data_IF_675772636867
#
_entry.id   IF_675772636867
#
_cell.length_a   1.000
_cell.length_b   1.000
_cell.length_c   1.000
_cell.angle_alpha   90.00
_cell.angle_beta   90.00
_cell.angle_gamma   90.00
#
_symmetry.space_group_name_H-M   'P 1'
#
loop_
_entity.id
_entity.type
_entity.pdbx_description
1 polymer ?
#
# COMPACT_ATOMS: atom_id res chain seq x y z
N UNK A 1 54.87 -1.34 29.11
CA UNK A 1 53.05 -1.05 27.92
C UNK A 1 52.36 -2.20 29.01
N UNK A 2 51.26 -1.63 29.52
CA UNK A 2 49.80 -2.43 29.61
C UNK A 2 49.15 -3.51 28.60
N UNK A 3 49.13 -4.79 28.93
CA UNK A 3 48.89 -5.63 27.97
C UNK A 3 47.50 -5.13 27.22
N UNK A 4 47.22 -5.92 26.43
CA UNK A 4 46.13 -5.02 25.78
C UNK A 4 45.09 -6.36 26.34
N UNK A 5 43.63 -5.64 26.45
CA UNK A 5 42.40 -6.78 27.06
C UNK A 5 42.65 -8.21 26.18
N UNK A 6 42.68 -8.11 25.04
CA UNK A 6 42.89 -9.49 23.99
C UNK A 6 43.92 -9.86 24.24
N UNK A 7 45.43 -9.50 24.63
CA UNK A 7 46.50 -10.65 25.40
C UNK A 7 46.10 -11.35 26.58
N UNK A 8 45.46 -10.80 27.70
CA UNK A 8 44.66 -11.17 28.56
C UNK A 8 43.96 -12.32 28.29
N UNK A 9 42.79 -12.23 27.72
CA UNK A 9 42.13 -12.94 27.33
C UNK A 9 42.92 -14.06 26.73
N UNK A 10 43.97 -13.84 26.23
CA UNK A 10 44.67 -15.01 25.58
C UNK A 10 45.34 -16.32 26.74
N UNK A 11 46.16 -15.12 27.55
CA UNK A 11 46.41 -15.33 28.58
C UNK A 11 45.95 -16.54 29.63
N UNK A 12 44.73 -15.91 29.90
CA UNK A 12 43.51 -16.64 30.90
C UNK A 12 43.10 -17.79 30.01
N UNK A 13 42.67 -18.23 28.40
CA UNK A 13 42.20 -19.05 27.61
C UNK A 13 43.64 -20.16 27.68
N UNK A 14 45.03 -19.80 28.03
CA UNK A 14 45.80 -20.58 28.26
C UNK A 14 46.05 -21.39 29.53
N UNK A 15 45.55 -20.69 30.54
CA UNK A 15 45.62 -20.94 31.86
C UNK A 15 44.40 -22.00 32.07
N UNK A 16 43.58 -21.52 31.57
CA UNK A 16 42.08 -22.67 31.32
C UNK A 16 42.29 -24.08 30.41
N UNK A 17 42.68 -24.03 29.62
CA UNK A 17 42.67 -24.96 28.27
C UNK A 17 43.94 -25.43 27.69
N UNK A 18 43.96 -26.27 26.73
CA UNK A 18 45.41 -26.83 26.00
C UNK A 18 45.54 -25.95 24.60
N UNK A 19 46.15 -26.45 24.24
CA UNK A 19 46.22 -25.21 22.61
C UNK A 19 45.63 -25.59 21.39
N UNK A 20 45.19 -27.08 21.78
CA UNK A 20 44.09 -27.92 20.91
C UNK A 20 42.65 -27.15 20.91
N UNK A 21 42.33 -26.72 22.61
CA UNK A 21 40.87 -26.42 22.73
C UNK A 21 40.94 -24.75 22.58
N UNK A 22 42.15 -24.47 22.59
CA UNK A 22 42.58 -22.55 22.34
C UNK A 22 42.59 -22.27 20.84
N UNK A 23 42.44 -23.72 20.13
CA UNK A 23 42.64 -23.26 18.61
C UNK A 23 41.49 -23.60 17.69
N UNK A 24 40.82 -24.53 18.75
CA UNK A 24 39.24 -24.94 18.03
C UNK A 24 38.50 -23.63 17.69
N UNK A 25 38.60 -23.45 16.40
CA UNK A 25 37.55 -22.17 15.67
C UNK A 25 36.13 -22.30 15.38
N UNK A 26 35.74 -23.81 15.94
CA UNK A 26 34.17 -24.02 16.08
C UNK A 26 33.72 -23.65 17.25
N UNK A 27 34.35 -24.41 18.15
CA UNK A 27 34.04 -24.21 19.39
C UNK A 27 34.03 -22.62 19.70
N UNK A 28 35.23 -21.69 19.55
CA UNK A 28 35.61 -20.38 19.74
C UNK A 28 34.09 -19.71 19.16
N UNK A 29 33.51 -20.27 17.78
CA UNK A 29 32.42 -19.55 17.19
C UNK A 29 31.26 -19.79 18.03
N UNK A 30 30.81 -21.23 18.67
CA UNK A 30 30.06 -21.22 19.39
C UNK A 30 29.59 -20.42 20.52
N UNK A 31 30.62 -20.24 21.05
CA UNK A 31 30.82 -19.68 22.54
C UNK A 31 30.78 -18.35 22.21
N UNK A 32 31.12 -17.21 21.23
CA UNK A 32 30.93 -16.08 21.08
C UNK A 32 29.64 -16.26 20.61
N UNK A 33 28.94 -16.98 19.74
CA UNK A 33 27.49 -16.84 19.77
C UNK A 33 26.42 -17.25 21.01
N UNK A 34 26.61 -18.07 21.90
CA UNK A 34 26.26 -18.28 23.20
C UNK A 34 26.35 -17.06 23.85
N UNK A 35 27.24 -16.15 24.12
CA UNK A 35 27.23 -15.36 24.83
C UNK A 35 26.46 -13.91 24.15
N UNK A 36 26.61 -13.79 23.51
CA UNK A 36 25.68 -13.08 22.19
C UNK A 36 24.53 -13.21 22.17
N UNK A 37 23.76 -14.18 22.63
CA UNK A 37 22.31 -14.46 22.21
C UNK A 37 22.08 -14.14 23.89
N UNK A 38 22.96 -14.50 25.05
CA UNK A 38 22.97 -14.48 26.49
C UNK A 38 22.93 -12.72 26.89
N UNK A 39 23.57 -11.80 26.31
CA UNK A 39 23.79 -10.43 26.13
C UNK A 39 21.90 -9.91 25.73
N UNK A 40 21.82 -10.75 24.33
CA UNK A 40 20.89 -10.00 23.96
C UNK A 40 19.37 -10.31 24.67
N UNK A 41 19.86 -11.62 25.33
CA UNK A 41 18.03 -12.29 25.71
C UNK A 41 18.06 -11.04 26.97
N UNK A 42 18.97 -10.89 27.90
CA UNK A 42 19.27 -10.32 29.44
C UNK A 42 19.16 -8.60 29.30
N UNK A 43 18.88 -8.20 27.75
CA UNK A 43 18.34 -7.17 27.29
C UNK A 43 17.04 -6.99 26.52
N UNK A 44 16.00 -8.22 26.97
CA UNK A 44 14.94 -8.03 26.41
C UNK A 44 14.90 -8.64 24.69
N UNK A 45 15.51 -8.99 24.21
CA UNK A 45 15.44 -9.93 22.97
C UNK A 45 14.47 -11.01 23.08
N UNK A 46 13.48 -11.72 22.06
CA UNK A 46 13.25 -12.60 22.26
C UNK A 46 13.93 -13.90 21.40
N UNK A 47 13.22 -15.02 21.43
CA UNK A 47 14.17 -16.13 20.87
C UNK A 47 13.11 -16.19 19.16
N UNK A 48 11.74 -15.44 18.86
CA UNK A 48 11.48 -15.20 17.71
C UNK A 48 12.08 -14.13 16.86
N UNK A 49 12.38 -12.89 17.67
CA UNK A 49 13.50 -11.85 16.60
C UNK A 49 15.31 -12.31 16.18
N UNK A 50 15.43 -12.84 17.46
CA UNK A 50 16.40 -13.78 17.36
C UNK A 50 17.11 -14.98 15.96
N UNK A 51 15.42 -15.81 15.88
CA UNK A 51 15.58 -16.56 14.90
C UNK A 51 15.18 -15.67 13.47
N UNK A 52 14.47 -14.59 13.50
CA UNK A 52 14.62 -13.46 12.15
C UNK A 52 16.16 -12.87 11.82
N UNK A 53 16.83 -12.54 12.70
CA UNK A 53 17.72 -12.44 12.62
C UNK A 53 18.67 -13.44 11.75
N UNK A 54 18.71 -14.20 12.00
CA UNK A 54 19.60 -15.71 11.97
C UNK A 54 19.39 -15.83 10.61
N UNK A 55 18.10 -16.02 9.93
CA UNK A 55 17.66 -15.98 8.98
C UNK A 55 18.18 -15.01 8.18
N UNK A 56 18.18 -13.96 7.87
CA UNK A 56 18.31 -12.54 7.90
C UNK A 56 19.78 -12.53 7.22
N UNK A 57 21.01 -12.76 8.05
CA UNK A 57 22.21 -12.89 8.34
C UNK A 57 23.03 -13.93 7.04
N UNK A 58 22.10 -15.04 7.30
CA UNK A 58 22.16 -16.54 6.88
C UNK A 58 21.84 -16.74 5.04
N UNK A 59 20.68 -15.88 5.11
CA UNK A 59 20.62 -15.76 3.53
C UNK A 59 21.24 -14.86 2.21
N UNK A 60 22.11 -14.03 3.26
CA UNK A 60 22.95 -14.02 2.42
C UNK A 60 24.52 -14.38 1.92
N UNK A 61 25.37 -13.46 0.90
CA UNK A 61 26.64 -13.85 0.70
C UNK A 61 27.50 -13.47 1.97
N UNK A 62 28.52 -15.08 2.31
CA UNK A 62 29.58 -14.72 3.67
C UNK A 62 30.45 -13.35 3.33
N UNK A 63 30.32 -13.07 4.56
CA UNK A 63 31.02 -11.77 4.81
C UNK A 63 32.44 -11.69 4.78
N UNK A 64 33.25 -10.32 5.08
CA UNK A 64 34.84 -11.12 4.99
C UNK A 64 35.00 -10.71 6.63
N UNK A 65 36.16 -11.63 6.76
CA UNK A 65 36.15 -11.91 8.39
C UNK A 65 36.80 -10.71 9.35
N UNK A 66 37.30 -9.93 8.96
CA UNK A 66 38.04 -8.43 9.29
C UNK A 66 37.20 -7.33 9.51
N UNK A 67 36.33 -7.60 8.55
CA UNK A 67 35.08 -6.80 8.35
C UNK A 67 33.88 -6.74 9.49
N UNK A 68 33.64 -8.12 9.15
CA UNK A 68 32.39 -8.68 10.29
C UNK A 68 33.10 -8.48 11.86
N UNK A 69 34.03 -8.45 12.41
CA UNK A 69 35.01 -8.41 13.74
C UNK A 69 34.90 -7.12 14.02
N UNK A 70 35.15 -6.27 12.98
CA UNK A 70 35.06 -4.50 13.21
C UNK A 70 33.47 -4.31 13.79
N UNK A 71 32.56 -4.84 12.45
CA UNK A 71 31.37 -4.86 12.84
C UNK A 71 30.37 -4.84 14.31
N UNK A 72 31.18 -6.33 13.96
CA UNK A 72 30.33 -7.19 15.72
C UNK A 72 30.62 -5.81 16.99
N UNK A 73 32.46 -5.69 17.16
CA UNK A 73 32.55 -4.52 18.27
C UNK A 73 32.17 -3.26 18.33
N UNK A 74 32.02 -2.70 16.83
CA UNK A 74 30.79 -1.31 16.91
C UNK A 74 29.85 -1.65 17.24
N UNK A 75 28.67 -2.68 16.81
CA UNK A 75 27.56 -2.67 17.66
C UNK A 75 27.39 -2.87 18.80
N UNK A 76 28.50 -4.15 19.61
CA UNK A 76 28.74 -4.27 20.72
C UNK A 76 28.41 -2.95 21.52
N UNK A 77 29.69 -2.16 21.33
CA UNK A 77 29.35 -0.46 22.09
C UNK A 77 28.51 0.26 21.99
N UNK A 78 27.56 0.12 20.60
CA UNK A 78 26.72 0.85 20.27
C UNK A 78 25.19 0.56 21.13
N UNK A 79 25.43 -1.04 21.16
CA UNK A 79 24.23 -1.75 22.55
C UNK A 79 24.26 -1.48 23.37
N UNK A 80 26.13 -1.57 24.15
CA UNK A 80 26.01 -0.82 25.44
C UNK A 80 25.76 0.06 25.89
N UNK A 81 26.14 0.91 25.10
CA UNK A 81 25.87 2.62 25.27
C UNK A 81 24.40 2.73 25.64
N UNK A 82 23.70 2.21 24.48
CA UNK A 82 21.97 2.74 24.67
C UNK A 82 21.49 1.65 25.79
N UNK A 83 22.43 1.13 26.30
CA UNK A 83 21.94 0.45 28.16
C UNK A 83 22.50 0.82 28.86
N UNK A 84 22.95 2.39 29.07
CA UNK A 84 24.24 2.65 29.91
C UNK A 84 25.11 2.20 30.40
N UNK A 85 26.02 0.96 29.79
CA UNK A 85 26.96 -0.16 29.83
C UNK A 85 28.00 0.17 29.30
N UNK A 86 29.49 0.01 30.44
CA UNK A 86 30.78 0.47 30.28
C UNK A 86 31.00 -0.86 29.75
N UNK A 87 31.12 -1.27 28.48
CA UNK A 87 32.30 -2.36 27.99
C UNK A 87 33.32 -2.57 28.55
N UNK A 88 34.43 -1.43 28.60
CA UNK A 88 35.71 -2.15 29.38
C UNK A 88 35.59 -2.26 30.52
N UNK A 89 35.24 -1.72 31.54
CA UNK A 89 34.57 -2.40 33.01
C UNK A 89 34.08 -3.35 33.30
N UNK A 90 33.06 -3.73 32.45
CA UNK A 90 32.37 -5.16 32.19
C UNK A 90 32.70 -6.36 32.23
N UNK A 91 34.06 -6.27 30.62
CA UNK A 91 35.37 -7.12 30.31
C UNK A 91 36.19 -7.33 31.46
N UNK A 92 36.75 -5.99 32.61
CA UNK A 92 37.52 -6.29 33.61
C UNK A 92 37.17 -7.50 34.45
N UNK A 93 35.79 -6.40 34.72
CA UNK A 93 34.77 -7.29 35.94
C UNK A 93 34.89 -8.73 35.48
N UNK A 94 34.51 -9.10 34.23
CA UNK A 94 34.26 -10.79 33.77
C UNK A 94 35.66 -11.55 34.17
N UNK A 95 36.74 -10.89 32.96
CA UNK A 95 38.04 -11.54 32.96
C UNK A 95 38.04 -11.77 34.73
N UNK A 96 38.32 -10.58 35.28
CA UNK A 96 38.67 -10.86 37.16
C UNK A 96 37.87 -12.51 37.97
N UNK A 97 36.35 -12.27 37.00
CA UNK A 97 35.75 -13.34 37.92
C UNK A 97 35.99 -14.94 37.46
N UNK A 98 35.89 -15.03 35.75
CA UNK A 98 36.58 -16.46 35.88
C UNK A 98 38.09 -16.61 35.80
N UNK A 99 39.25 -15.77 36.38
CA UNK A 99 40.36 -16.41 36.85
C UNK A 99 39.99 -16.77 37.74
N UNK A 100 38.91 -16.83 38.85
CA UNK A 100 38.60 -17.23 40.17
C UNK A 100 38.04 -18.79 39.78
N UNK A 101 37.58 -18.88 38.72
CA UNK A 101 36.56 -20.34 38.40
C UNK A 101 37.32 -21.09 37.69
N UNK A 102 38.70 -21.44 37.21
CA UNK A 102 39.82 -22.14 36.71
C UNK A 102 39.30 -24.06 36.57
N UNK A 103 39.29 -24.06 37.77
CA UNK A 103 39.21 -25.38 38.42
C UNK A 103 38.08 -26.07 37.55
N UNK A 104 37.02 -24.82 38.12
CA UNK A 104 35.45 -25.39 37.31
C UNK A 104 35.16 -25.43 36.23
N UNK A 105 35.93 -24.53 35.49
CA UNK A 105 35.88 -24.28 34.03
C UNK A 105 36.87 -25.75 33.32
N UNK A 106 38.13 -26.50 33.94
CA UNK A 106 38.33 -27.12 33.58
C UNK A 106 37.50 -28.11 33.92
N UNK A 107 36.72 -28.59 34.83
CA UNK A 107 36.14 -29.60 35.14
C UNK A 107 34.84 -29.33 34.09
N UNK A 108 34.30 -28.95 33.74
CA UNK A 108 32.94 -28.64 32.87
C UNK A 108 33.44 -28.95 31.21
N UNK A 109 34.83 -28.95 31.16
CA UNK A 109 35.46 -28.97 29.51
C UNK A 109 35.71 -30.87 29.33
N UNK A 110 36.50 -30.94 30.89
CA UNK A 110 36.17 -32.61 30.75
C UNK A 110 35.10 -33.07 30.40
N UNK A 111 33.76 -32.91 30.88
CA UNK A 111 32.67 -33.75 31.02
C UNK A 111 31.66 -33.13 29.38
N UNK A 112 32.26 -32.10 29.03
CA UNK A 112 32.30 -32.31 27.02
C UNK A 112 32.54 -33.25 26.37
N UNK A 113 30.81 -33.99 25.51
CA UNK A 113 31.03 -34.91 24.59
C UNK A 113 32.01 -34.15 23.67
N UNK A 114 32.71 -35.01 22.70
CA UNK A 114 32.97 -34.42 21.26
C UNK A 114 32.15 -34.65 20.47
N UNK A 115 32.05 -33.11 19.79
CA UNK A 115 30.90 -32.81 18.05
C UNK A 115 29.79 -32.56 18.86
N UNK A 116 29.05 -32.43 19.76
CA UNK A 116 27.72 -31.06 19.96
C UNK A 116 28.19 -29.76 20.29
N UNK A 117 27.34 -28.94 19.68
CA UNK A 117 27.31 -27.33 19.96
C UNK A 117 26.39 -27.06 21.65
N UNK A 118 25.99 -27.90 21.70
CA UNK A 118 25.03 -27.99 23.43
C UNK A 118 25.97 -28.79 24.51
N UNK A 119 25.82 -28.31 25.41
CA UNK A 119 26.80 -28.78 26.78
C UNK A 119 25.47 -29.63 27.31
N UNK A 120 26.13 -30.99 27.76
CA UNK A 120 25.69 -32.37 28.59
C UNK A 120 24.85 -33.33 27.74
N UNK A 121 24.94 -33.65 26.82
CA UNK A 121 24.26 -34.81 25.74
C UNK A 121 25.84 -35.61 25.99
N UNK A 122 26.58 -36.30 27.36
CA UNK A 122 27.13 -36.96 27.77
C UNK A 122 25.95 -38.33 27.42
N UNK A 123 25.97 -39.69 26.60
CA UNK A 123 24.85 -40.40 26.10
C UNK A 123 25.47 -41.27 26.94
N UNK A 124 24.69 -41.03 27.97
CA UNK A 124 24.33 -41.99 29.33
C UNK A 124 23.45 -43.27 28.57
N UNK A 125 23.82 -44.52 28.44
CA UNK A 125 23.40 -45.10 27.98
C UNK A 125 21.62 -45.63 28.83
N UNK A 126 20.55 -46.10 27.84
CA UNK A 126 19.75 -45.83 27.93
C UNK A 126 18.96 -47.42 28.30
N UNK A 127 18.87 -47.44 29.80
CA UNK A 127 18.13 -48.50 30.41
C UNK A 127 16.93 -48.63 30.02
N UNK A 128 16.00 -49.85 29.35
CA UNK A 128 14.47 -49.80 29.40
C UNK A 128 14.16 -50.06 30.88
N UNK A 129 13.05 -49.78 31.52
CA UNK A 129 12.73 -49.98 32.89
C UNK A 129 12.06 -51.52 32.80
N UNK A 130 11.69 -51.82 31.46
CA UNK A 130 10.05 -52.93 30.93
C UNK A 130 11.18 -54.29 30.29
N UNK A 131 12.06 -54.09 29.94
CA UNK A 131 12.75 -55.16 29.48
C UNK A 131 14.34 -55.25 29.71
N UNK A 132 14.95 -54.51 30.52
CA UNK A 132 16.07 -54.17 31.11
C UNK A 132 17.50 -54.11 29.58
N UNK A 133 16.82 -53.99 28.81
CA UNK A 133 17.92 -53.90 27.68
C UNK A 133 18.52 -52.57 27.89
N UNK A 134 19.68 -52.25 27.07
CA UNK A 134 20.57 -51.11 27.50
C UNK A 134 21.32 -50.77 26.23
N UNK A 135 20.96 -49.29 25.85
CA UNK A 135 20.98 -48.64 24.67
C UNK A 135 22.10 -47.75 24.81
N UNK A 136 23.03 -48.10 23.76
CA UNK A 136 24.12 -46.81 23.81
C UNK A 136 24.00 -46.29 22.77
N UNK A 137 22.98 -46.61 21.57
CA UNK A 137 22.84 -45.97 20.04
C UNK A 137 21.78 -44.86 20.13
N UNK A 138 21.84 -43.73 20.36
CA UNK A 138 20.31 -43.23 20.06
C UNK A 138 19.16 -43.31 19.36
N UNK A 139 19.76 -43.84 18.21
CA UNK A 139 19.02 -44.17 17.25
C UNK A 139 17.87 -45.86 17.45
N UNK A 140 18.95 -46.35 18.20
CA UNK A 140 18.29 -47.59 18.59
C UNK A 140 17.21 -47.18 20.09
N UNK A 141 17.60 -46.62 21.40
CA UNK A 141 16.95 -46.18 22.10
C UNK A 141 15.73 -45.24 21.64
N UNK A 142 15.94 -44.29 20.81
CA UNK A 142 14.85 -43.89 20.08
C UNK A 142 13.66 -44.45 19.15
N UNK A 143 14.00 -45.69 18.37
CA UNK A 143 13.47 -46.87 17.82
C UNK A 143 12.38 -47.48 19.05
N UNK A 144 13.46 -48.28 20.62
CA UNK A 144 12.75 -48.21 21.74
C UNK A 144 12.00 -47.50 22.37
N UNK A 145 12.13 -46.48 22.88
CA UNK A 145 11.56 -45.64 23.79
C UNK A 145 10.44 -44.86 23.21
N UNK A 146 10.52 -43.96 21.44
CA UNK A 146 9.98 -43.09 21.18
C UNK A 146 10.64 -41.94 21.25
N UNK A 147 9.99 -40.87 20.17
CA UNK A 147 10.29 -39.05 20.59
C UNK A 147 10.00 -38.66 21.48
N UNK A 148 9.41 -38.97 22.62
CA UNK A 148 8.73 -38.23 23.21
C UNK A 148 8.03 -39.60 24.92
N UNK A 149 7.86 -38.95 26.10
CA UNK A 149 7.72 -39.61 27.64
C UNK A 149 6.32 -40.39 27.52
N UNK A 150 5.24 -39.63 26.22
CA UNK A 150 4.12 -40.40 25.93
C UNK A 150 4.03 -41.72 25.42
N UNK A 151 5.17 -42.10 24.49
CA UNK A 151 4.92 -43.14 23.84
C UNK A 151 5.18 -44.08 24.39
N UNK A 152 4.58 -45.49 23.97
CA UNK A 152 4.57 -46.57 24.61
C UNK A 152 5.74 -47.45 23.98
N UNK A 153 6.65 -47.78 24.89
CA UNK A 153 8.05 -48.35 24.25
C UNK A 153 8.18 -49.78 23.81
N UNK A 154 8.83 -50.19 23.06
CA UNK A 154 8.85 -51.16 21.88
C UNK A 154 8.79 -52.59 22.97
N UNK A 155 9.08 -53.10 24.05
CA UNK A 155 9.20 -53.97 24.32
C UNK A 155 7.86 -54.17 25.22
N UNK A 156 6.73 -53.55 25.16
CA UNK A 156 5.41 -53.21 25.16
C UNK A 156 4.53 -53.25 24.22
N UNK A 157 4.90 -53.18 22.92
CA UNK A 157 4.34 -53.53 22.12
C UNK A 157 4.07 -54.78 21.60
N UNK A 158 4.90 -55.83 21.68
CA UNK A 158 5.02 -57.09 22.24
C UNK A 158 4.50 -58.19 21.20
N UNK A 159 4.03 -57.30 19.84
CA UNK A 159 3.45 -58.63 18.85
C UNK A 159 4.65 -57.88 17.46
N UNK A 160 4.99 -57.09 17.54
CA UNK A 160 5.64 -56.57 16.01
C UNK A 160 7.23 -57.39 15.74
N UNK A 161 7.73 -57.75 15.11
CA UNK A 161 9.00 -58.15 14.42
C UNK A 161 9.17 -56.58 13.85
N UNK A 162 10.83 -56.58 14.65
CA UNK A 162 11.35 -55.54 14.91
C UNK A 162 11.30 -54.46 13.62
N UNK A 163 11.06 -55.03 12.07
CA UNK A 163 10.39 -53.96 10.94
C UNK A 163 9.41 -53.42 10.99
N UNK A 164 8.20 -53.67 11.90
CA UNK A 164 7.31 -53.14 11.76
C UNK A 164 7.01 -52.04 12.88
N UNK A 165 7.82 -52.30 14.44
CA UNK A 165 8.34 -51.21 15.07
C UNK A 165 8.73 -50.08 14.59
N UNK A 166 9.60 -49.71 13.82
CA UNK A 166 10.12 -49.33 12.69
C UNK A 166 9.64 -48.38 11.72
N UNK A 167 8.20 -48.89 11.51
CA UNK A 167 7.52 -48.24 10.85
C UNK A 167 6.26 -47.70 11.36
N UNK A 168 5.66 -47.67 12.59
CA UNK A 168 5.16 -47.37 13.55
C UNK A 168 6.09 -46.07 13.88
N UNK A 169 7.25 -46.11 14.18
CA UNK A 169 7.40 -45.35 14.77
C UNK A 169 7.81 -43.73 13.69
N UNK A 170 7.95 -44.42 12.42
CA UNK A 170 7.98 -43.25 11.21
C UNK A 170 6.69 -42.44 10.99
N UNK A 171 5.44 -43.43 11.11
CA UNK A 171 4.27 -42.68 11.39
C UNK A 171 4.24 -41.81 12.44
N UNK A 172 4.71 -41.97 13.48
CA UNK A 172 4.94 -41.04 14.83
C UNK A 172 5.51 -40.10 14.33
N UNK A 173 6.46 -40.27 13.83
CA UNK A 173 7.59 -38.67 13.76
C UNK A 173 7.05 -37.75 12.63
N UNK A 174 6.12 -38.66 11.66
CA UNK A 174 5.66 -37.75 10.63
C UNK A 174 4.30 -37.14 11.29
N UNK A 175 3.58 -37.81 12.08
CA UNK A 175 2.53 -36.95 12.83
C UNK A 175 2.81 -36.07 13.69
N UNK A 176 3.77 -35.91 14.22
CA UNK A 176 4.26 -34.81 15.67
C UNK A 176 4.88 -33.59 14.29
N UNK A 177 5.39 -34.10 13.51
CA UNK A 177 6.23 -33.08 12.39
C UNK A 177 4.84 -32.15 11.97
N UNK A 178 3.24 -33.09 12.01
CA UNK A 178 2.61 -32.23 11.04
C UNK A 178 1.79 -31.21 12.16
N UNK A 179 1.36 -32.04 13.51
CA UNK A 179 1.44 -31.10 14.78
C UNK A 179 2.40 -29.89 15.17
N UNK A 180 3.49 -30.27 15.00
CA UNK A 180 4.16 -29.22 14.87
C UNK A 180 4.89 -28.03 13.77
N UNK A 181 3.33 -28.33 12.85
CA UNK A 181 3.76 -27.18 11.67
C UNK A 181 5.00 -27.32 11.03
N UNK A 182 6.01 -28.34 10.99
CA UNK A 182 7.58 -27.91 10.43
C UNK A 182 7.45 -28.83 9.17
N UNK A 183 6.35 -29.34 8.87
CA UNK A 183 6.55 -29.85 7.47
C UNK A 183 7.15 -28.69 6.25
N UNK A 184 7.65 -29.63 5.09
CA UNK A 184 7.47 -28.60 4.07
C UNK A 184 6.34 -27.38 3.33
N UNK A 185 5.41 -27.76 3.19
CA UNK A 185 4.20 -27.07 2.99
C UNK A 185 4.40 -26.08 3.81
N UNK A 186 4.22 -26.15 5.48
CA UNK A 186 4.20 -25.12 6.36
C UNK A 186 5.46 -24.11 6.63
N UNK A 187 6.75 -24.79 5.83
CA UNK A 187 7.30 -23.62 5.61
C UNK A 187 7.78 -23.07 4.54
N UNK A 188 6.84 -23.98 2.90
CA UNK A 188 6.76 -23.09 2.19
C UNK A 188 5.37 -22.00 2.44
N UNK A 189 4.82 -21.75 3.08
CA UNK A 189 3.51 -21.17 3.23
C UNK A 189 4.13 -19.88 4.45
N UNK A 190 4.67 -20.06 5.45
CA UNK A 190 5.61 -19.20 6.08
C UNK A 190 6.90 -18.34 5.02
N UNK A 191 7.18 -19.03 4.18
CA UNK A 191 8.21 -18.21 3.28
C UNK A 191 7.23 -17.54 2.55
N UNK A 192 6.36 -17.69 1.83
CA UNK A 192 5.24 -17.04 0.85
C UNK A 192 4.50 -15.86 1.75
N UNK A 193 4.22 -16.20 3.28
CA UNK A 193 3.36 -15.17 3.81
C UNK A 193 4.77 -13.85 4.28
N UNK A 194 6.14 -14.32 4.37
CA UNK A 194 7.34 -13.37 4.45
C UNK A 194 7.28 -12.57 3.07
N UNK A 195 7.35 -13.20 2.05
CA UNK A 195 7.38 -12.52 0.38
C UNK A 195 6.12 -11.72 0.50
N UNK A 196 4.87 -11.92 0.62
CA UNK A 196 3.71 -11.35 0.81
C UNK A 196 3.95 -10.02 1.68
N UNK A 197 4.37 -9.89 3.08
CA UNK A 197 4.46 -8.59 4.09
C UNK A 197 5.90 -8.25 3.47
N UNK A 198 6.96 -8.79 2.82
CA UNK A 198 7.61 -7.98 1.91
C UNK A 198 7.15 -7.04 0.60
N UNK A 199 6.59 -7.88 0.11
CA UNK A 199 5.75 -7.08 -1.40
C UNK A 199 4.88 -5.56 -0.78
N UNK A 200 3.59 -6.17 0.14
CA UNK A 200 2.97 -5.42 0.85
C UNK A 200 3.50 -4.23 1.24
N UNK A 201 4.92 -4.11 2.30
CA UNK A 201 5.64 -3.27 2.31
C UNK A 201 6.64 -2.44 1.70
N UNK A 202 6.63 -2.67 0.39
CA UNK A 202 7.56 -2.04 -0.89
C UNK A 202 6.42 -1.45 -1.57
N UNK A 203 5.01 -1.89 -1.41
CA UNK A 203 3.70 -1.24 -2.36
C UNK A 203 3.40 -0.10 -1.51
N UNK A 204 3.53 -0.10 -0.23
CA UNK A 204 3.13 1.05 0.98
C UNK A 204 4.36 1.72 1.11
N UNK A 205 5.80 1.80 0.86
CA UNK A 205 6.66 2.71 0.62
C UNK A 205 6.59 3.39 -0.64
N UNK A 206 6.69 2.56 -2.10
CA UNK A 206 6.03 3.60 -2.99
C UNK A 206 4.78 3.83 -3.23
N UNK A 207 3.77 3.95 -2.47
CA UNK A 207 2.62 4.71 -1.94
C UNK A 207 2.77 5.89 -1.40
N UNK A 208 3.96 5.86 -0.41
CA UNK A 208 4.15 7.12 0.54
C UNK A 208 5.47 7.90 -0.02
N UNK A 209 6.01 7.08 -1.08
CA UNK A 209 6.93 8.43 -1.87
C UNK A 209 5.92 9.05 -2.74
N UNK A 210 5.00 8.33 -3.58
CA UNK A 210 4.01 9.17 -4.66
C UNK A 210 3.57 9.96 -3.58
N UNK A 211 2.71 9.81 -2.64
CA UNK A 211 2.45 10.99 -1.61
C UNK A 211 2.71 12.00 -1.06
N UNK A 212 3.83 11.44 -1.00
CA UNK A 212 5.01 12.89 -0.63
C UNK A 212 5.59 13.69 -2.22
N UNK A 213 5.92 13.25 -3.27
CA UNK A 213 5.79 13.78 -4.46
C UNK A 213 4.57 14.84 -4.97
N UNK A 214 3.29 14.30 -4.89
CA UNK A 214 2.33 15.05 -4.68
C UNK A 214 2.34 16.05 -4.00
N UNK A 215 2.46 16.24 -2.82
CA UNK A 215 1.89 17.01 -1.53
C UNK A 215 3.25 17.75 -1.75
N UNK A 216 4.51 17.65 -2.10
CA UNK A 216 5.27 18.62 -3.24
C UNK A 216 4.81 19.36 -3.89
N UNK A 217 4.07 18.95 -4.87
CA UNK A 217 3.62 19.60 -6.03
C UNK A 217 2.79 20.49 -5.52
N UNK A 218 1.52 19.89 -4.98
CA UNK A 218 0.82 20.79 -4.56
C UNK A 218 1.17 22.07 -3.94
N UNK A 219 2.01 22.19 -3.02
CA UNK A 219 2.79 23.07 -2.06
C UNK A 219 3.75 24.17 -3.02
N UNK A 220 4.04 23.24 -4.04
CA UNK A 220 4.56 24.22 -5.05
C UNK A 220 3.65 24.70 -5.54
N UNK A 221 3.02 24.43 -6.35
CA UNK A 221 2.02 24.96 -6.95
C UNK A 221 1.03 26.23 -6.63
N UNK A 222 0.99 25.92 -5.28
CA UNK A 222 0.20 26.82 -4.07
C UNK A 222 1.28 27.76 -3.98
N UNK A 223 2.27 27.93 -3.67
CA UNK A 223 3.39 28.99 -3.64
C UNK A 223 3.70 29.50 -4.67
N UNK A 224 3.53 29.07 -6.12
CA UNK A 224 3.54 30.13 -7.22
C UNK A 224 2.25 30.88 -7.00
N UNK A 225 0.86 30.38 -6.93
CA UNK A 225 -0.33 31.08 -6.42
C UNK A 225 -0.31 32.01 -5.72
N UNK A 226 0.38 32.03 -4.41
CA UNK A 226 0.20 32.99 -3.41
C UNK A 226 1.75 33.87 -3.56
N UNK A 227 2.72 34.07 -4.93
CA UNK A 227 3.60 34.67 -5.33
C UNK A 227 2.76 35.43 -6.16
N UNK A 228 2.14 34.86 -7.26
CA UNK A 228 1.13 35.91 -8.13
C UNK A 228 0.20 37.07 -7.65
N UNK A 229 -0.24 36.25 -6.26
CA UNK A 229 -1.05 37.08 -5.40
C UNK A 229 -0.23 38.45 -4.71
N UNK A 230 0.48 37.88 -4.18
CA UNK A 230 1.72 38.94 -3.77
C UNK A 230 2.02 39.84 -5.01
N UNK A 231 2.60 39.17 -6.01
CA UNK A 231 3.32 40.40 -6.96
C UNK A 231 2.25 41.44 -7.52
N UNK A 232 1.02 41.11 -7.47
CA UNK A 232 -0.34 42.38 -7.50
C UNK A 232 -0.81 42.86 -6.44
N UNK A 233 -0.56 42.59 -5.29
CA UNK A 233 -1.65 43.36 -4.47
C UNK A 233 -0.67 44.48 -4.37
N UNK A 234 -1.94 45.63 -3.80
CA UNK A 234 -1.92 46.92 -3.71
C UNK A 234 -1.15 47.34 -2.29
N UNK A 235 -0.95 46.27 -1.80
CA UNK A 235 -0.27 46.19 -0.02
C UNK A 235 1.25 46.82 -0.51
N UNK A 236 1.76 47.42 0.30
CA UNK A 236 3.14 47.88 0.39
C UNK A 236 4.49 46.46 0.34
N UNK A 237 5.07 46.50 -0.16
CA UNK A 237 5.96 45.42 -0.85
C UNK A 237 6.84 44.60 0.58
N UNK A 238 6.40 43.25 1.00
CA UNK A 238 6.79 42.75 2.15
C UNK A 238 8.47 42.93 2.50
N UNK A 239 9.43 42.95 1.82
CA UNK A 239 10.29 42.77 1.57
C UNK A 239 11.08 44.27 1.70
N UNK A 240 10.55 45.74 1.11
CA UNK A 240 11.15 46.47 1.02
C UNK A 240 10.03 47.87 1.79
N UNK A 241 9.22 47.40 1.96
CA UNK A 241 7.73 48.56 2.95
C UNK A 241 7.73 49.57 1.39
N UNK A 242 8.29 49.12 -0.15
CA UNK A 242 7.61 50.42 -0.28
C UNK A 242 6.09 50.31 -1.08
N UNK A 243 5.40 51.86 -1.37
CA UNK A 243 4.04 51.52 -2.19
C UNK A 243 4.03 50.35 -3.01
N UNK A 244 3.05 50.06 -3.64
CA UNK A 244 3.00 49.63 -4.99
C UNK A 244 3.33 50.32 -5.79
N UNK A 245 2.81 51.54 -6.07
CA UNK A 245 2.83 52.41 -6.86
C UNK A 245 4.56 52.67 -7.34
N UNK A 246 5.47 52.90 -5.95
CA UNK A 246 7.00 53.47 -5.97
C UNK A 246 7.66 51.90 -6.36
N UNK A 247 7.44 51.04 -6.37
CA UNK A 247 8.09 49.65 -6.45
C UNK A 247 9.18 49.35 -7.23
N UNK A 248 9.29 50.57 -8.48
CA UNK A 248 10.33 50.81 -9.64
C UNK A 248 11.30 51.44 -8.60
N UNK A 249 11.73 52.34 -6.96
CA UNK A 249 12.55 52.75 -6.51
C UNK A 249 13.21 51.71 -5.66
N UNK A 250 12.94 50.44 -5.81
CA UNK A 250 13.61 49.35 -5.05
C UNK A 250 14.97 49.39 -4.98
N UNK A 251 15.64 49.73 -3.95
CA UNK A 251 16.95 49.22 -3.91
C UNK A 251 17.81 48.23 -4.15
N UNK A 252 17.07 46.96 -4.14
CA UNK A 252 17.48 45.53 -4.52
C UNK A 252 17.51 45.44 -6.16
N UNK A 253 16.93 46.50 -6.94
CA UNK A 253 16.64 46.76 -8.15
C UNK A 253 16.18 45.91 -9.43
N UNK A 254 15.46 46.55 -10.30
CA UNK A 254 14.41 46.12 -11.29
C UNK A 254 15.95 45.31 -12.77
N UNK A 255 16.29 43.90 -12.52
CA UNK A 255 15.47 42.78 -11.76
C UNK A 255 16.55 43.11 -10.33
N UNK A 256 15.83 42.33 -9.55
CA UNK A 256 16.58 41.83 -8.59
C UNK A 256 15.65 41.92 -6.48
N UNK A 257 14.41 42.16 -6.93
CA UNK A 257 13.78 42.61 -5.80
C UNK A 257 12.53 41.34 -5.88
N UNK A 258 12.40 40.47 -5.32
CA UNK A 258 11.40 39.17 -4.92
C UNK A 258 10.00 38.96 -5.41
N UNK A 259 9.69 40.45 -5.20
CA UNK A 259 8.42 40.78 -5.81
C UNK A 259 8.36 41.00 -7.16
N UNK A 260 9.47 41.68 -7.67
CA UNK A 260 9.19 42.25 -8.77
C UNK A 260 10.12 40.87 -9.66
N UNK A 261 10.95 40.52 -9.71
CA UNK A 261 10.52 38.96 -10.08
C UNK A 261 9.99 37.99 -10.08
N UNK A 262 8.82 38.37 -8.99
CA UNK A 262 7.79 37.03 -9.00
C UNK A 262 7.01 37.76 -10.27
N UNK A 263 6.92 39.07 -10.20
CA UNK A 263 6.00 39.68 -11.46
C UNK A 263 6.46 39.89 -12.89
N UNK A 264 7.68 39.02 -13.44
CA UNK A 264 7.59 39.22 -14.32
C UNK A 264 8.36 37.43 -14.89
N UNK A 265 8.37 36.90 -13.63
CA UNK A 265 8.46 35.46 -13.84
C UNK A 265 7.41 34.38 -13.49
N UNK A 266 6.49 34.87 -13.16
CA UNK A 266 4.95 33.70 -13.13
C UNK A 266 4.13 34.13 -13.77
N UNK A 267 4.10 33.12 -14.39
CA UNK A 267 3.32 32.32 -15.65
C UNK A 267 1.94 32.42 -15.47
N UNK A 268 1.45 32.35 -13.91
CA UNK A 268 0.02 32.75 -14.04
C UNK A 268 -0.17 34.22 -13.70
N UNK A 269 -0.07 35.22 -13.46
CA UNK A 269 0.35 36.61 -13.34
C UNK A 269 -0.49 36.84 -15.01
N UNK A 270 0.33 36.22 -16.34
CA UNK A 270 0.27 36.30 -17.56
C UNK A 270 -1.50 35.87 -17.84
N UNK A 271 -1.34 34.77 -17.51
CA UNK A 271 -3.14 34.14 -17.21
C UNK A 271 -4.28 34.93 -16.39
N UNK A 272 -3.97 35.43 -15.65
CA UNK A 272 -5.08 36.01 -14.69
C UNK A 272 -4.83 37.63 -15.34
N UNK A 273 -4.13 38.36 -16.10
CA UNK A 273 -4.49 39.31 -16.57
C UNK A 273 -5.36 39.38 -17.65
N UNK A 274 -4.96 38.25 -19.30
CA UNK A 274 -5.94 37.62 -19.94
C UNK A 274 -7.40 37.14 -19.33
N UNK A 275 -7.51 36.47 -17.80
CA UNK A 275 -8.71 36.54 -17.39
C UNK A 275 -9.59 37.31 -17.19
N UNK A 276 -8.44 38.69 -16.68
CA UNK A 276 -9.59 40.00 -16.55
C UNK A 276 -10.07 40.83 -17.46
N UNK A 277 -9.11 40.94 -18.29
CA UNK A 277 -9.28 41.22 -20.03
C UNK A 277 -10.56 40.80 -20.42
N UNK A 278 -10.98 39.24 -20.51
CA UNK A 278 -11.96 38.12 -20.55
C UNK A 278 -12.75 38.25 -19.90
N UNK A 279 -13.29 38.60 -18.35
CA UNK A 279 -14.05 39.47 -17.67
C UNK A 279 -14.70 40.59 -18.14
N UNK A 280 -14.00 41.92 -18.10
CA UNK A 280 -14.14 43.02 -19.26
C UNK A 280 -14.90 42.75 -20.19
N UNK A 281 -14.67 42.03 -21.28
CA UNK A 281 -15.05 41.89 -22.35
C UNK A 281 -16.32 40.93 -21.98
N UNK A 282 -16.20 39.86 -21.20
CA UNK A 282 -18.05 39.13 -20.79
C UNK A 282 -18.84 40.51 -20.44
N UNK A 283 -18.40 40.99 -19.59
CA UNK A 283 -18.83 42.09 -18.64
C UNK A 283 -20.17 43.53 -19.42
N UNK A 284 -19.14 43.69 -20.73
CA UNK A 284 -19.38 44.23 -21.75
C UNK A 284 -20.14 43.62 -23.14
N UNK A 285 -20.07 42.00 -23.34
CA UNK A 285 -21.09 41.64 -24.10
C UNK A 285 -22.42 40.86 -23.16
N UNK A 286 -22.48 40.64 -22.57
CA UNK A 286 -23.71 40.39 -21.56
C UNK A 286 -24.76 41.20 -21.81
N UNK A 287 -25.11 41.95 -21.81
CA UNK A 287 -25.97 43.37 -22.62
C UNK A 287 -26.65 42.58 -23.19
N UNK A 288 -25.34 42.17 -24.67
CA UNK A 288 -26.31 42.10 -26.23
C UNK A 288 -26.61 40.37 -26.16
N UNK A 289 -26.15 39.69 -25.46
CA UNK A 289 -26.30 38.36 -25.49
C UNK A 289 -27.78 37.67 -24.64
N UNK A 290 -27.75 38.92 -23.48
CA UNK A 290 -28.96 38.93 -22.74
C UNK A 290 -30.29 39.27 -24.29
N UNK A 291 -29.81 40.69 -24.93
CA UNK A 291 -30.87 40.98 -26.20
C UNK A 291 -31.49 40.08 -26.73
N UNK A 292 -30.24 38.74 -27.51
CA UNK A 292 -30.49 38.05 -28.59
C UNK A 292 -31.31 36.98 -27.48
N UNK A 293 -31.01 36.62 -26.36
CA UNK A 293 -32.04 35.48 -26.08
C UNK A 293 -33.15 36.23 -25.77
N UNK A 294 -33.57 37.74 -25.72
CA UNK A 294 -35.12 38.10 -25.50
C UNK A 294 -35.52 37.66 -26.97
N UNK A 295 -34.81 37.96 -28.02
CA UNK A 295 -35.40 37.65 -29.68
C UNK A 295 -35.72 36.40 -29.62
N UNK A 296 -34.82 35.27 -29.35
CA UNK A 296 -35.00 34.38 -29.24
C UNK A 296 -36.54 33.42 -28.46
N UNK A 297 -36.43 34.25 -27.98
CA UNK A 297 -37.86 33.31 -26.65
C UNK A 297 -39.02 34.38 -27.35
N UNK A 298 -38.94 35.55 -28.02
CA UNK A 298 -39.99 36.33 -29.52
C UNK A 298 -40.25 35.19 -30.08
N UNK A 299 -39.27 34.89 -31.00
CA UNK A 299 -39.36 33.92 -32.11
C UNK A 299 -39.96 32.42 -31.63
N UNK A 300 -39.69 31.88 -30.64
CA UNK A 300 -40.30 30.67 -30.08
C UNK A 300 -41.72 31.00 -29.93
N UNK A 301 -42.13 32.13 -29.07
CA UNK A 301 -43.17 32.37 -28.61
C UNK A 301 -44.25 32.48 -29.92
N UNK A 302 -43.48 33.17 -31.10
CA UNK A 302 -44.54 33.29 -32.69
C UNK A 302 -44.63 31.95 -33.32
N UNK A 303 -43.65 30.94 -33.17
CA UNK A 303 -43.56 29.74 -33.46
C UNK A 303 -44.62 29.02 -33.35
N UNK A 304 -44.88 29.11 -31.91
CA UNK A 304 -46.04 28.27 -30.93
C UNK A 304 -47.06 29.11 -31.52
N UNK A 305 -47.21 30.37 -31.46
CA UNK A 305 -48.74 31.07 -31.80
C UNK A 305 -49.04 30.52 -33.34
N UNK A 306 -47.93 30.06 -34.32
CA UNK A 306 -48.42 29.91 -35.56
C UNK A 306 -48.56 28.77 -35.89
N UNK A 307 -48.03 27.67 -34.62
CA UNK A 307 -48.76 26.39 -35.18
C UNK A 307 -49.78 26.01 -34.56
N UNK A 308 -50.73 26.99 -33.42
CA UNK A 308 -51.44 26.71 -32.96
C UNK A 308 -53.10 27.46 -34.11
N UNK A 309 -52.77 28.24 -35.35
CA UNK A 309 -53.03 28.65 -36.01
C UNK A 309 -53.46 27.97 -37.05
N UNK A 310 -52.50 27.19 -37.28
CA UNK A 310 -51.96 26.10 -38.14
C UNK A 310 -53.20 25.02 -37.67
N UNK A 311 -53.18 24.45 -36.87
CA UNK A 311 -54.36 23.88 -35.97
C UNK A 311 -55.28 23.69 -35.84
N UNK A 312 -55.72 25.00 -35.68
CA UNK A 312 -57.12 25.85 -35.62
C UNK A 312 -57.49 25.26 -36.90
N UNK A 313 -56.97 26.19 -38.21
CA UNK A 313 -56.96 26.29 -39.33
C UNK A 313 -57.09 24.45 -39.95
N UNK A 314 -56.39 23.22 -39.49
CA UNK A 314 -56.49 22.64 -39.79
C UNK A 314 -57.96 21.75 -39.19
N UNK A 315 -58.60 22.15 -38.17
CA UNK A 315 -59.72 21.47 -37.48
C UNK A 315 -60.84 22.17 -38.10
N UNK A 316 -60.98 23.31 -38.58
CA UNK A 316 -61.62 24.47 -39.67
C UNK A 316 -62.15 23.76 -40.70
N UNK A 317 -60.83 23.42 -41.30
CA UNK A 317 -61.29 22.73 -42.81
C UNK A 317 -62.23 21.92 -43.28
N UNK A 318 -62.42 20.74 -42.29
CA UNK A 318 -64.04 19.67 -42.43
C UNK A 318 -65.06 20.36 -42.62
N UNK A 319 -64.80 21.59 -41.37
CA UNK A 319 -66.33 22.50 -41.66
C UNK A 319 -66.64 23.68 -42.37
N UNK A 320 -65.48 23.94 -42.96
CA UNK A 320 -65.45 25.02 -44.31
C UNK A 320 -65.56 23.95 -45.46
N UNK A 321 -65.04 22.54 -45.73
CA UNK A 321 -65.52 21.75 -46.62
C UNK A 321 -66.95 21.63 -46.53
N UNK A 322 -67.30 20.90 -45.97
CA UNK A 322 -69.26 20.91 -45.61
C UNK A 322 -69.84 21.98 -45.62
N UNK A 323 -69.56 23.33 -45.14
CA UNK A 323 -69.86 24.88 -45.78
C UNK A 323 -70.30 24.75 -46.93
N UNK A 324 -69.01 24.37 -47.85
CA UNK A 324 -68.68 24.65 -49.25
C UNK A 324 -69.75 23.84 -50.54
N UNK A 325 -69.64 22.58 -49.43
CA UNK A 325 -70.58 21.24 -50.14
C UNK A 325 -72.20 21.64 -49.80
N UNK A 326 -72.52 21.81 -48.74
CA UNK A 326 -73.96 22.23 -48.44
C UNK A 326 -74.77 23.29 -48.98
N UNK A 327 -73.18 24.29 -49.33
CA UNK A 327 -73.89 25.41 -50.41
C UNK A 327 -74.09 24.89 -52.04
N UNK A 328 -73.22 24.28 -52.45
CA UNK A 328 -73.13 23.18 -53.55
C UNK A 328 -74.42 22.71 -53.84
N UNK A 329 -74.63 21.71 -52.57
CA UNK A 329 -76.41 20.60 -52.46
C UNK A 329 -77.06 21.67 -52.50
N UNK A 330 -77.21 22.65 -51.83
CA UNK A 330 -78.38 24.37 -51.86
C UNK A 330 -78.73 24.43 -53.69
N UNK A 331 -77.79 24.97 -54.12
CA UNK A 331 -77.82 25.35 -55.52
C UNK A 331 -78.16 24.24 -56.27
N UNK A 332 -77.75 22.91 -56.45
CA UNK A 332 -78.09 21.71 -57.32
C UNK A 332 -79.57 21.18 -57.06
N UNK A 333 -79.89 20.64 -56.02
CA UNK A 333 -80.92 19.97 -55.46
C UNK A 333 -81.82 20.69 -55.43
N UNK A 334 -82.16 21.81 -54.67
CA UNK A 334 -83.26 22.70 -54.40
C UNK A 334 -84.00 23.12 -55.68
N UNK A 335 -83.08 23.34 -57.14
CA UNK A 335 -83.38 24.13 -58.23
C UNK A 335 -84.51 23.18 -58.97
N UNK A 336 -83.10 21.59 -59.71
CA UNK A 336 -84.02 20.62 -60.10
C UNK A 336 -84.86 19.80 -59.25
N UNK A 337 -85.35 19.97 -57.99
CA UNK A 337 -86.13 18.89 -57.14
C UNK A 337 -87.84 20.20 -57.58
N UNK A 338 -87.46 21.55 -57.58
CA UNK A 338 -88.60 22.88 -57.79
C UNK A 338 -88.99 22.40 -58.93
N UNK A 339 -87.98 22.86 -59.83
CA UNK A 339 -88.41 22.46 -61.43
C UNK A 339 -89.30 21.35 -61.79
N UNK A 340 -88.58 20.19 -61.52
CA UNK A 340 -89.54 18.55 -61.21
C UNK A 340 -90.76 18.68 -60.87
N UNK A 341 -91.04 19.29 -59.77
CA UNK A 341 -92.30 19.50 -58.73
C UNK A 341 -93.20 20.67 -59.59
N UNK A 342 -92.56 21.58 -60.43
CA UNK A 342 -93.31 22.41 -61.04
C UNK A 342 -93.91 21.97 -62.69
N UNK A 343 -93.04 21.22 -63.18
CA UNK A 343 -93.51 20.69 -64.23
C UNK A 343 -94.68 19.17 -64.06
N UNK A 344 -94.52 19.00 -62.86
CA UNK A 344 -95.90 17.83 -62.42
C UNK A 344 -97.14 18.49 -62.20
N UNK A 345 -97.03 20.19 -61.70
CA UNK A 345 -98.08 20.68 -60.99
C UNK A 345 -98.34 21.61 -62.09
N UNK A 346 -98.14 22.10 -63.77
CA UNK A 346 -98.22 22.71 -64.29
C UNK A 346 -98.18 22.54 -65.74
N UNK A 347 -97.88 20.70 -66.07
CA UNK A 347 -98.25 19.98 -67.22
C UNK A 347 -97.42 20.81 -68.27
N UNK A 348 -97.75 20.37 -69.81
CA UNK A 348 -96.88 20.53 -70.82
C UNK A 348 -96.32 22.21 -71.45
N UNK A 349 -97.18 22.63 -70.87
CA UNK A 349 -96.61 24.13 -70.72
C UNK A 349 -95.19 24.82 -69.85
N UNK A 350 -94.57 23.95 -68.96
CA UNK A 350 -93.55 24.03 -68.11
C UNK A 350 -92.05 24.29 -69.09
N UNK A 351 -91.53 26.03 -69.16
CA UNK A 351 -90.57 25.60 -69.72
C UNK A 351 -89.34 26.47 -68.78
N UNK A 352 -88.36 25.43 -68.90
CA UNK A 352 -87.20 25.66 -67.52
C UNK A 352 -86.42 26.72 -67.84
N UNK A 353 -86.33 27.12 -69.12
CA UNK A 353 -85.18 28.07 -69.56
C UNK A 353 -85.59 29.95 -69.32
N UNK A 354 -86.82 30.26 -69.16
CA UNK A 354 -87.15 31.28 -68.83
C UNK A 354 -87.22 31.52 -66.79
N UNK A 355 -86.33 30.65 -66.82
CA UNK A 355 -86.13 31.24 -65.06
C UNK A 355 -84.98 30.72 -64.73
N UNK A 356 -84.03 31.04 -64.87
CA UNK A 356 -82.20 30.89 -65.30
C UNK A 356 -81.72 31.55 -64.75
N UNK A 357 -82.22 33.22 -64.23
CA UNK A 357 -81.81 34.17 -63.48
C UNK A 357 -81.82 34.69 -62.04
N UNK A 358 -81.92 33.53 -61.49
CA UNK A 358 -81.48 33.74 -59.88
C UNK A 358 -80.93 32.80 -59.28
N UNK A 359 -79.53 33.86 -59.24
CA UNK A 359 -78.17 33.58 -58.12
C UNK A 359 -77.90 34.29 -57.29
#
# INVERSE_FOLDING_TARGET
MTATYQNRVREWMRACFSMEVCRDRVERNHRFLEEALELVQSLGCTASEAYQLVYYVFDRPVGEPMQELGGTLVTLHALASANDMDVDAAGETELARVWTKIEAIRAKQAQKPKHSPLPGLSVMPWRCFHCDEVFTDEAAAREHFGISEMEIPGCKLNALEGGLLGIVRRQEEQLEQYHREDTASYREFYALGADHYRALRSEEEKGYARGLKDARQETEAENVRLRAALARSKDPCVYCSLPAEELFKCNSGFPGCSRADDVMGCPELGAMLRAEEAETEVKRLTPYVDAFRREEDRADKLGRDLDDLRSTLKNAKPAIKALQEWFGFQSADNTNTLYNAAGKLFGSTFDPTEYDDVE
#
